data_IF_812981348598
#
_entry.id   IF_812981348598
#
_cell.length_a   1.000
_cell.length_b   1.000
_cell.length_c   1.000
_cell.angle_alpha   90.00
_cell.angle_beta   90.00
_cell.angle_gamma   90.00
#
_symmetry.space_group_name_H-M   'P 1'
#
loop_
_entity.id
_entity.type
_entity.pdbx_description
1 polymer ?
#
# COMPACT_ATOMS: atom_id res chain seq x y z
N UNK A 1 6.08 -3.02 -31.68
CA UNK A 1 7.20 -2.20 -31.02
C UNK A 1 8.85 -3.31 -30.52
N UNK A 2 9.55 -2.49 -31.04
CA UNK A 2 10.78 -3.12 -31.68
C UNK A 2 11.60 -3.25 -29.79
N UNK A 3 11.66 -4.53 -29.43
CA UNK A 3 12.28 -4.72 -28.69
C UNK A 3 13.97 -4.67 -28.54
N UNK A 4 14.63 -3.87 -27.65
CA UNK A 4 15.61 -2.85 -28.01
C UNK A 4 16.69 -3.47 -26.27
N UNK A 5 18.15 -3.88 -26.90
CA UNK A 5 18.41 -4.74 -25.88
C UNK A 5 19.51 -4.21 -25.00
N UNK A 6 18.97 -3.87 -23.97
CA UNK A 6 20.31 -2.79 -23.11
C UNK A 6 21.28 -3.58 -22.68
N UNK A 7 22.37 -3.40 -22.46
CA UNK A 7 23.55 -3.74 -21.85
C UNK A 7 23.48 -3.89 -20.12
N UNK A 8 22.52 -3.31 -19.76
CA UNK A 8 22.08 -3.43 -18.20
C UNK A 8 20.96 -4.47 -17.80
N UNK A 9 20.96 -5.15 -16.54
CA UNK A 9 20.04 -6.13 -16.21
C UNK A 9 19.33 -5.34 -15.29
N UNK A 10 17.83 -6.06 -15.25
CA UNK A 10 17.48 -5.34 -14.68
C UNK A 10 17.15 -5.22 -12.98
N UNK A 11 18.04 -5.78 -12.28
CA UNK A 11 18.58 -5.38 -11.13
C UNK A 11 19.60 -3.63 -11.11
N UNK A 12 20.47 -3.81 -11.51
CA UNK A 12 20.94 -2.52 -12.40
C UNK A 12 20.42 -1.03 -12.69
N UNK A 13 19.36 -1.46 -13.37
CA UNK A 13 17.93 -0.62 -14.10
C UNK A 13 16.83 0.10 -12.39
N UNK A 14 17.09 -0.91 -11.63
CA UNK A 14 16.15 -0.70 -10.50
C UNK A 14 16.62 0.00 -9.56
N UNK A 15 18.06 -0.49 -9.30
CA UNK A 15 18.72 0.73 -8.86
C UNK A 15 19.14 2.00 -9.12
N UNK A 16 19.37 2.16 -10.29
CA UNK A 16 19.06 3.46 -10.94
C UNK A 16 18.39 4.32 -10.59
N UNK A 17 17.00 3.64 -10.88
CA UNK A 17 16.07 4.36 -10.37
C UNK A 17 15.74 4.47 -9.43
N UNK A 18 15.48 3.66 -8.24
CA UNK A 18 15.75 4.06 -6.79
C UNK A 18 16.17 5.15 -6.67
N UNK A 19 17.67 4.97 -7.16
CA UNK A 19 18.34 6.44 -6.99
C UNK A 19 18.04 8.18 -7.24
N UNK A 20 17.30 7.86 -8.26
CA UNK A 20 16.18 8.73 -8.87
C UNK A 20 15.40 9.40 -8.11
N UNK A 21 14.51 8.42 -7.40
CA UNK A 21 13.74 8.64 -6.78
C UNK A 21 13.63 9.19 -5.64
N UNK A 22 14.96 8.63 -4.83
CA UNK A 22 15.64 9.24 -3.36
C UNK A 22 16.13 10.54 -3.35
N UNK A 23 16.20 10.74 -4.60
CA UNK A 23 17.14 11.91 -4.95
C UNK A 23 16.29 13.01 -4.84
N UNK A 24 14.88 13.12 -5.85
CA UNK A 24 14.19 13.78 -6.28
C UNK A 24 12.62 13.48 -5.81
N UNK A 25 12.19 12.90 -4.97
CA UNK A 25 11.18 13.01 -4.25
C UNK A 25 11.51 13.63 -2.21
N UNK A 26 10.72 14.03 -2.26
CA UNK A 26 10.57 14.38 -1.02
C UNK A 26 9.63 13.39 -0.12
N UNK A 27 8.86 12.78 -0.56
CA UNK A 27 7.82 11.75 0.29
C UNK A 27 7.64 10.35 -0.53
N UNK A 28 8.28 9.55 0.08
CA UNK A 28 8.09 8.23 -0.79
C UNK A 28 7.19 7.24 0.08
N UNK A 29 6.48 6.29 -0.55
CA UNK A 29 5.51 5.45 0.04
C UNK A 29 5.29 4.00 -1.12
N UNK A 30 5.52 2.89 -0.44
CA UNK A 30 5.10 2.03 -1.05
C UNK A 30 3.90 1.28 -1.01
N UNK A 31 3.35 0.57 -2.36
CA UNK A 31 2.15 -0.42 -2.29
C UNK A 31 2.16 -1.30 -1.89
N UNK A 32 1.99 -2.16 -0.97
CA UNK A 32 2.33 -3.82 -0.55
C UNK A 32 1.16 -4.45 -0.36
N UNK A 33 0.92 -5.47 -1.45
CA UNK A 33 -0.07 -5.81 -1.48
C UNK A 33 -0.19 -7.57 -1.03
N UNK A 34 1.20 -7.56 -0.35
CA UNK A 34 1.05 -8.73 0.12
C UNK A 34 1.52 -10.49 -0.46
N UNK A 35 1.65 -9.85 -1.52
CA UNK A 35 1.96 -10.83 -3.24
C UNK A 35 3.53 -10.79 -2.82
N UNK A 36 4.11 -11.99 -4.20
CA UNK A 36 5.43 -11.72 -4.07
C UNK A 36 7.02 -10.66 -4.97
N UNK A 37 5.81 -10.40 -5.69
CA UNK A 37 6.14 -9.14 -6.10
C UNK A 37 6.77 -8.19 -5.03
N UNK A 38 5.79 -7.74 -4.74
CA UNK A 38 5.47 -6.25 -4.02
C UNK A 38 6.35 -6.46 -2.57
N UNK A 39 6.23 -7.79 -2.15
CA UNK A 39 7.09 -8.11 -1.16
C UNK A 39 8.67 -8.09 -1.62
N UNK A 40 9.08 -8.17 -2.15
CA UNK A 40 10.26 -8.30 -3.16
C UNK A 40 10.93 -6.99 -3.47
N UNK A 41 10.00 -6.04 -3.80
CA UNK A 41 9.97 -4.57 -3.83
C UNK A 41 10.25 -4.25 -2.62
N UNK A 42 9.71 -4.29 -1.63
CA UNK A 42 9.59 -3.91 -0.33
C UNK A 42 10.58 -3.96 0.56
N UNK A 43 11.48 -5.22 -0.11
CA UNK A 43 12.80 -5.60 1.01
C UNK A 43 13.99 -5.17 0.12
N UNK A 44 13.53 -4.58 -0.78
CA UNK A 44 14.52 -4.25 -1.90
C UNK A 44 14.54 -2.35 -1.85
N UNK A 45 14.04 -1.96 -1.58
CA UNK A 45 13.45 -0.83 -1.20
C UNK A 45 14.28 -0.06 0.20
N UNK A 46 13.60 -1.16 0.81
CA UNK A 46 14.23 -1.00 2.48
C UNK A 46 15.14 -1.40 2.44
N UNK A 47 16.36 -1.89 2.25
CA UNK A 47 17.62 -1.69 1.51
C UNK A 47 18.29 -0.98 1.33
N UNK A 48 17.63 -0.67 -0.11
CA UNK A 48 18.78 0.35 -0.54
C UNK A 48 18.54 2.17 0.22
N UNK A 49 17.14 2.25 1.22
CA UNK A 49 16.74 3.06 1.78
C UNK A 49 18.35 3.27 2.90
N UNK A 50 17.84 2.19 3.67
CA UNK A 50 18.76 2.14 4.66
C UNK A 50 20.29 1.95 4.09
N UNK A 51 20.90 1.56 3.33
CA UNK A 51 21.99 1.72 3.05
C UNK A 51 22.54 3.53 2.36
N UNK A 52 21.41 3.98 1.86
CA UNK A 52 21.96 4.99 0.78
C UNK A 52 21.62 6.31 1.56
N UNK A 53 19.78 6.01 2.32
CA UNK A 53 19.46 7.69 2.34
C UNK A 53 18.32 6.97 4.27
N UNK A 54 19.47 6.66 4.89
CA UNK A 54 18.67 6.35 6.47
C UNK A 54 17.72 7.01 7.37
N UNK A 55 18.16 8.14 6.76
CA UNK A 55 17.02 9.53 7.23
C UNK A 55 16.06 9.90 6.47
N UNK A 56 15.55 8.98 5.52
CA UNK A 56 14.50 9.59 4.71
C UNK A 56 13.93 8.49 5.35
N UNK A 57 12.14 8.91 5.56
CA UNK A 57 10.85 8.37 5.81
C UNK A 57 10.32 7.56 4.47
N UNK A 58 10.10 6.64 4.99
CA UNK A 58 9.17 5.72 3.54
C UNK A 58 7.87 5.40 4.32
N UNK A 59 6.93 5.22 3.87
CA UNK A 59 5.53 4.92 3.78
C UNK A 59 5.52 3.35 3.10
N UNK A 60 4.58 2.88 4.15
CA UNK A 60 4.00 1.61 2.91
C UNK A 60 2.63 1.21 3.49
N UNK A 61 1.78 1.46 2.24
CA UNK A 61 0.46 1.70 2.33
C UNK A 61 0.08 -0.30 1.86
N UNK A 62 -0.71 -0.43 2.68
CA UNK A 62 -1.51 -2.06 2.50
C UNK A 62 -2.92 -1.23 2.36
N UNK A 63 -3.45 -1.85 1.06
CA UNK A 63 -4.38 -1.89 0.73
C UNK A 63 -5.54 -3.31 1.29
N UNK A 64 -5.92 -3.27 2.57
CA UNK A 64 -7.15 -4.40 2.82
C UNK A 64 -8.07 -4.72 2.17
N UNK A 65 -8.20 -6.01 1.26
CA UNK A 65 -9.87 -6.39 0.87
C UNK A 65 -10.75 -7.73 1.48
N UNK A 66 -10.43 -7.06 2.83
CA UNK A 66 -10.83 -8.22 3.57
C UNK A 66 -10.65 -9.69 3.61
N UNK A 67 -11.71 -9.96 2.18
CA UNK A 67 -11.70 -11.47 1.67
C UNK A 67 -10.47 -11.74 0.70
N UNK A 68 -9.30 -12.20 1.65
CA UNK A 68 -8.28 -12.68 0.92
C UNK A 68 -7.85 -13.90 1.78
N UNK A 69 -6.92 -14.70 1.20
CA UNK A 69 -6.30 -16.07 1.87
C UNK A 69 -5.44 -15.75 3.00
N UNK A 70 -6.01 -16.79 4.02
CA UNK A 70 -4.99 -16.35 5.34
C UNK A 70 -3.83 -16.43 5.22
N UNK A 71 -3.48 -17.06 4.40
CA UNK A 71 -1.63 -17.15 4.64
C UNK A 71 -0.91 -15.62 4.20
N UNK A 72 -1.90 -15.11 2.98
CA UNK A 72 -1.34 -13.28 2.14
C UNK A 72 -1.47 -12.59 4.03
N UNK A 73 -2.79 -12.62 4.63
CA UNK A 73 -3.08 -11.83 5.71
C UNK A 73 -2.17 -11.93 6.98
N UNK A 74 -2.06 -13.51 6.77
CA UNK A 74 -0.67 -13.46 8.18
C UNK A 74 0.79 -13.14 7.54
N UNK A 75 1.21 -13.37 6.02
CA UNK A 75 2.01 -12.77 5.52
C UNK A 75 2.03 -11.23 5.70
N UNK A 76 1.44 -10.22 5.42
CA UNK A 76 1.25 -8.93 5.47
C UNK A 76 1.26 -8.27 7.28
N UNK A 77 0.82 -9.18 7.58
CA UNK A 77 1.14 -8.85 9.30
C UNK A 77 2.02 -9.19 10.09
N UNK A 78 3.00 -10.66 9.44
CA UNK A 78 4.47 -10.49 9.88
C UNK A 78 5.40 -9.65 9.60
N UNK A 79 4.86 -8.87 8.36
CA UNK A 79 5.67 -8.17 7.22
C UNK A 79 5.93 -6.91 8.59
N UNK A 80 4.56 -6.22 8.10
CA UNK A 80 4.14 -4.86 8.97
C UNK A 80 5.04 -5.21 10.68
N UNK A 81 4.72 -6.29 11.09
CA UNK A 81 5.49 -6.06 12.51
C UNK A 81 7.06 -6.30 12.29
N UNK A 82 7.31 -6.88 11.49
CA UNK A 82 8.93 -6.89 11.20
C UNK A 82 9.49 -5.41 10.69
N UNK A 83 8.76 -5.05 10.10
CA UNK A 83 9.31 -3.72 9.40
C UNK A 83 8.64 -2.30 10.91
N UNK A 84 7.83 -2.51 11.28
CA UNK A 84 7.26 -1.06 12.06
C UNK A 84 8.55 -0.46 12.98
N UNK A 85 8.60 0.82 12.92
CA UNK A 85 9.76 1.36 13.67
C UNK A 85 10.35 1.95 12.95
N UNK A 86 10.76 1.13 11.27
CA UNK A 86 11.59 1.47 10.47
C UNK A 86 10.78 2.30 9.36
N UNK A 87 9.90 1.76 9.22
CA UNK A 87 8.52 2.91 8.23
C UNK A 87 7.68 3.46 8.64
N UNK A 88 6.29 4.30 8.37
CA UNK A 88 5.50 4.48 8.29
C UNK A 88 4.10 3.87 7.75
N UNK A 89 3.95 2.73 8.67
CA UNK A 89 3.20 1.83 8.38
C UNK A 89 1.35 1.66 8.27
N UNK A 90 0.72 2.19 6.98
CA UNK A 90 -0.84 2.28 6.80
C UNK A 90 -1.36 1.12 6.21
N UNK A 91 -2.04 0.18 7.53
CA UNK A 91 -2.81 -1.05 6.91
C UNK A 91 -4.35 -0.54 6.58
N UNK A 92 -4.99 0.12 5.49
CA UNK A 92 -6.23 0.33 5.43
C UNK A 92 -7.04 -0.19 5.41
N UNK A 93 -8.10 -0.43 6.48
CA UNK A 93 -9.14 -1.11 5.98
C UNK A 93 -10.50 -0.56 6.50
N UNK A 94 -10.30 0.01 5.06
CA UNK A 94 -11.72 1.32 4.65
C UNK A 94 -12.74 0.57 4.09
N UNK A 95 -14.00 0.90 3.76
CA UNK A 95 -15.29 0.35 2.87
C UNK A 95 -15.07 1.39 1.44
N UNK A 96 -15.03 -0.04 0.55
CA UNK A 96 -14.42 0.85 -0.73
C UNK A 96 -15.33 -0.16 -1.97
N UNK A 97 -15.65 0.29 -2.98
CA UNK A 97 -15.69 -0.72 -4.02
C UNK A 97 -15.15 -1.45 -4.93
N UNK A 98 -14.93 -2.69 -4.96
CA UNK A 98 -13.91 -3.37 -5.26
C UNK A 98 -14.37 -4.14 -6.49
N UNK A 99 -14.10 -4.38 -7.86
CA UNK A 99 -14.92 -5.21 -8.49
C UNK A 99 -14.60 -6.68 -8.02
N UNK A 100 -15.67 -6.97 -8.63
CA UNK A 100 -16.25 -8.84 -8.54
C UNK A 100 -16.20 -9.43 -9.81
N UNK A 101 -15.23 -10.57 -9.70
CA UNK A 101 -15.35 -11.50 -11.17
C UNK A 101 -16.69 -12.33 -10.62
N UNK A 102 -17.15 -12.95 -10.18
CA UNK A 102 -18.11 -13.88 -9.43
C UNK A 102 -18.94 -13.85 -9.62
N UNK A 103 -19.77 -12.36 -9.67
CA UNK A 103 -20.93 -12.21 -9.87
C UNK A 103 -21.34 -11.22 -11.11
N UNK A 104 -22.54 -11.82 -11.94
CA UNK A 104 -23.02 -10.48 -13.24
C UNK A 104 -24.06 -9.92 -12.61
N UNK A 105 -24.49 -10.12 -11.43
CA UNK A 105 -25.63 -9.29 -11.27
C UNK A 105 -25.16 -8.58 -9.98
N UNK A 106 -24.04 -8.48 -8.89
CA UNK A 106 -23.42 -7.99 -8.45
C UNK A 106 -22.00 -7.55 -8.49
N UNK A 107 -21.76 -6.18 -9.28
CA UNK A 107 -20.68 -6.47 -10.26
C UNK A 107 -19.45 -5.81 -8.47
N UNK A 108 -19.95 -5.26 -7.66
CA UNK A 108 -19.10 -4.82 -6.75
C UNK A 108 -19.36 -5.67 -5.14
N UNK A 109 -18.73 -5.67 -4.63
CA UNK A 109 -18.18 -6.36 -3.10
C UNK A 109 -17.58 -4.89 -2.34
N UNK A 110 -17.99 -4.63 -1.30
CA UNK A 110 -17.39 -3.82 -0.29
C UNK A 110 -16.99 -4.68 1.28
N UNK A 111 -15.59 -4.64 1.27
CA UNK A 111 -14.67 -4.77 1.92
C UNK A 111 -14.78 -4.31 3.14
N UNK A 112 -14.92 -4.27 4.53
CA UNK A 112 -14.50 -4.10 5.60
C UNK A 112 -16.45 -2.71 5.84
N UNK A 113 -17.03 -2.93 5.03
CA UNK A 113 -18.23 -2.24 5.40
C UNK A 113 -19.43 -2.49 6.43
N UNK A 114 -19.20 -0.99 7.54
CA UNK A 114 -19.52 -1.34 8.73
C UNK A 114 -21.03 -1.90 8.74
N UNK A 115 -21.81 -1.83 7.93
CA UNK A 115 -23.19 -1.69 7.65
C UNK A 115 -23.77 -3.33 7.24
N UNK A 116 -22.32 -4.43 7.49
CA UNK A 116 -22.57 -5.77 7.33
C UNK A 116 -21.64 -6.47 8.04
N UNK A 117 -21.43 -5.96 9.18
CA UNK A 117 -20.30 -6.92 9.96
C UNK A 117 -20.41 -8.11 10.22
N UNK A 118 -22.16 -8.80 9.99
CA UNK A 118 -22.21 -10.14 9.79
C UNK A 118 -21.64 -10.54 9.27
N UNK A 119 -21.26 -10.01 7.49
CA UNK A 119 -21.09 -10.86 6.70
C UNK A 119 -19.73 -10.73 6.64
N UNK A 120 -18.84 -10.08 7.41
CA UNK A 120 -16.83 -9.71 7.41
C UNK A 120 -16.59 -11.59 7.71
N UNK A 121 -15.54 -12.12 6.38
CA UNK A 121 -15.08 -13.46 6.55
C UNK A 121 -13.86 -13.17 7.73
N UNK A 122 -13.54 -12.71 8.07
CA UNK A 122 -12.75 -11.97 9.29
C UNK A 122 -12.69 -11.12 10.04
N UNK A 123 -12.29 -11.30 11.33
CA UNK A 123 -12.04 -10.09 12.09
C UNK A 123 -11.16 -8.91 11.76
N UNK A 124 -11.28 -7.99 11.85
CA UNK A 124 -10.49 -6.66 11.63
C UNK A 124 -9.69 -6.60 12.42
N UNK A 125 -7.72 -6.58 11.59
CA UNK A 125 -6.49 -6.44 12.38
C UNK A 125 -6.89 -5.25 13.41
N UNK A 126 -6.68 -5.67 14.80
CA UNK A 126 -6.43 -4.69 15.59
C UNK A 126 -4.84 -4.13 15.81
N UNK A 127 -4.37 -3.34 15.29
CA UNK A 127 -2.97 -2.80 15.44
C UNK A 127 -2.94 -1.55 15.34
N UNK A 128 -2.35 -0.83 15.66
CA UNK A 128 -1.93 0.69 15.75
C UNK A 128 -1.89 1.51 14.39
N UNK A 129 -1.56 0.78 13.33
CA UNK A 129 -1.22 1.28 12.17
C UNK A 129 -2.58 1.15 11.24
N UNK A 130 -3.26 0.45 11.53
CA UNK A 130 -4.59 0.02 11.16
C UNK A 130 -5.67 1.60 11.01
N UNK A 131 -6.00 1.86 9.65
CA UNK A 131 -6.47 2.72 9.73
C UNK A 131 -8.08 2.18 9.06
N UNK A 132 -9.27 2.61 9.65
CA UNK A 132 -10.50 2.30 9.52
C UNK A 132 -11.73 3.53 9.66
N UNK A 133 -12.49 3.70 9.54
CA UNK A 133 -13.29 4.41 9.59
C UNK A 133 -13.62 5.81 11.03
N UNK A 134 -12.68 5.30 12.04
CA UNK A 134 -12.82 5.63 13.10
C UNK A 134 -11.91 6.27 13.25
N UNK A 135 -10.70 6.31 13.10
CA UNK A 135 -9.03 7.39 13.04
C UNK A 135 -9.21 7.28 11.76
N UNK A 136 -9.43 7.66 9.86
CA UNK A 136 -9.23 7.49 8.73
C UNK A 136 -8.74 9.25 9.19
N UNK A 137 -7.30 9.42 7.89
CA UNK A 137 -6.91 10.56 7.95
C UNK A 137 -6.90 11.02 6.69
N UNK A 138 -7.77 10.21 5.78
CA UNK A 138 -7.74 10.76 4.41
C UNK A 138 -9.15 11.41 4.02
N UNK A 139 -8.66 13.22 4.66
CA UNK A 139 -10.30 13.67 4.59
C UNK A 139 -10.96 13.70 3.46
N UNK A 140 -10.18 13.21 2.54
CA UNK A 140 -11.16 13.33 0.79
C UNK A 140 -11.45 11.85 0.13
N UNK A 141 -11.46 10.98 1.49
CA UNK A 141 -12.29 9.72 1.81
C UNK A 141 -13.80 9.84 1.27
N UNK A 142 -14.13 8.70 0.55
CA UNK A 142 -15.66 8.49 0.33
C UNK A 142 -16.39 7.52 0.69
N UNK A 143 -16.92 7.28 1.67
CA UNK A 143 -18.03 5.71 1.74
C UNK A 143 -17.60 5.11 0.97
N UNK A 144 -17.64 3.72 0.67
CA UNK A 144 -17.95 2.94 -0.52
C UNK A 144 -16.94 3.27 -1.64
N UNK A 145 -16.15 4.42 -1.99
CA UNK A 145 -15.35 4.74 -3.23
C UNK A 145 -14.48 3.56 -3.84
N UNK A 146 -14.77 4.10 -5.32
CA UNK A 146 -13.77 3.43 -5.46
C UNK A 146 -12.12 2.65 -5.48
N UNK A 147 -11.93 1.43 -5.17
CA UNK A 147 -10.51 0.88 -4.37
C UNK A 147 -9.36 1.95 -5.13
N UNK A 148 -9.24 2.24 -6.41
CA UNK A 148 -8.46 2.83 -7.19
C UNK A 148 -8.60 4.62 -6.69
N UNK A 149 -9.58 4.50 -6.96
CA UNK A 149 -9.80 6.28 -6.24
C UNK A 149 -9.09 6.44 -4.63
N UNK A 150 -9.67 5.41 -4.37
CA UNK A 150 -8.82 5.18 -2.24
C UNK A 150 -7.10 5.46 -2.62
N UNK A 151 -6.72 4.52 -3.12
CA UNK A 151 -5.55 4.60 -3.51
C UNK A 151 -4.93 5.94 -3.60
N UNK A 152 -5.47 6.60 -4.83
CA UNK A 152 -5.32 8.24 -5.22
C UNK A 152 -5.48 9.23 -4.15
N UNK A 153 -6.39 9.19 -3.51
CA UNK A 153 -6.50 9.81 -2.36
C UNK A 153 -5.72 9.52 -1.36
N UNK A 154 -5.02 8.62 -0.68
CA UNK A 154 -4.40 8.18 0.01
C UNK A 154 -2.86 8.80 -0.25
N UNK A 155 -2.31 8.77 -1.63
CA UNK A 155 -1.00 9.44 -2.00
C UNK A 155 -1.26 10.69 -2.18
N UNK A 156 -2.50 11.33 -2.45
CA UNK A 156 -2.97 13.32 -2.04
C UNK A 156 -2.60 13.21 -0.80
N UNK A 157 -3.07 12.52 0.11
CA UNK A 157 -3.02 12.39 1.70
C UNK A 157 -1.66 12.62 2.19
N UNK A 158 -1.00 11.48 1.93
CA UNK A 158 0.24 11.46 1.89
C UNK A 158 1.44 12.65 1.79
N UNK A 159 0.89 13.06 0.69
CA UNK A 159 1.76 14.06 -0.14
C UNK A 159 1.69 15.68 1.28
N UNK A 160 0.60 15.79 1.59
CA UNK A 160 -0.26 17.01 2.25
C UNK A 160 0.35 16.98 3.62
N UNK A 161 0.04 15.74 3.82
CA UNK A 161 0.08 15.66 5.52
C UNK A 161 1.88 15.71 5.41
N UNK A 162 2.62 15.01 4.86
CA UNK A 162 4.01 15.11 5.22
C UNK A 162 4.84 16.50 4.53
N UNK A 163 4.38 17.14 3.61
CA UNK A 163 4.59 18.63 3.67
C UNK A 163 5.23 19.03 2.24
N UNK A 164 5.67 18.25 1.36
CA UNK A 164 6.75 17.72 0.52
C UNK A 164 6.52 18.81 -0.99
N UNK A 165 7.21 18.69 -1.75
CA UNK A 165 6.90 19.45 -3.13
C UNK A 165 6.45 17.76 -4.01
N UNK A 166 7.11 16.97 -3.59
CA UNK A 166 7.18 15.80 -4.74
C UNK A 166 6.63 14.57 -3.82
N UNK A 167 5.80 13.48 -4.20
CA UNK A 167 5.44 12.34 -3.79
C UNK A 167 5.35 11.09 -4.57
N UNK A 168 6.36 10.25 -4.24
CA UNK A 168 6.07 8.51 -4.92
C UNK A 168 5.42 7.64 -4.51
#
# INVERSE_FOLDING_TARGET
>A
MIKQHLKQNVYEAFLERLKFIFEEFDNIYISFSGGKDSGLLLNLVLDYRDRCFPQKALGVFHQDFEAQYTVTTEYVERTFERIKGRVEPYWVCLPMATRTALSSYEMYWYPWDDTRRDAWVREMPQKEYVVNLENNPISTYRYRMHQEDLAKQFGRWYRISHGGRKTV
#
